data_IF_717642312519
#
_entry.id   IF_717642312519
#
_cell.length_a   1.000
_cell.length_b   1.000
_cell.length_c   1.000
_cell.angle_alpha   90.00
_cell.angle_beta   90.00
_cell.angle_gamma   90.00
#
_symmetry.space_group_name_H-M   'P 1'
#
loop_
_entity.id
_entity.type
_entity.pdbx_description
1 polymer ?
#
# COMPACT_ATOMS: atom_id res chain seq x y z
N UNK A 1 -13.30 8.03 -4.18
CA UNK A 1 -12.39 8.48 -4.48
C UNK A 1 -11.72 8.17 -6.24
N UNK A 2 -11.33 7.07 -6.48
CA UNK A 2 -10.78 6.66 -7.92
C UNK A 2 -11.75 7.49 -9.31
N UNK A 3 -12.85 6.96 -8.78
CA UNK A 3 -13.91 7.51 -10.46
C UNK A 3 -13.86 9.06 -10.13
N UNK A 4 -14.00 9.65 -9.02
CA UNK A 4 -14.27 11.07 -9.41
C UNK A 4 -13.18 12.11 -8.80
N UNK A 5 -11.63 10.77 -8.79
CA UNK A 5 -10.33 11.83 -8.60
C UNK A 5 -10.47 12.56 -7.13
N UNK A 6 -10.94 12.21 -6.35
CA UNK A 6 -11.05 12.45 -5.09
C UNK A 6 -9.68 12.38 -4.40
N UNK A 7 -9.04 12.95 -3.67
CA UNK A 7 -7.59 12.62 -3.61
C UNK A 7 -7.86 11.08 -2.20
N UNK A 8 -6.42 10.91 -2.08
CA UNK A 8 -6.77 9.29 -1.47
C UNK A 8 -5.42 9.21 -0.74
N UNK A 9 -5.27 8.93 0.36
CA UNK A 9 -4.38 8.39 1.10
C UNK A 9 -5.16 7.27 1.79
N UNK A 10 -4.33 6.48 1.74
CA UNK A 10 -4.45 4.61 2.61
C UNK A 10 -4.01 4.33 3.15
N UNK A 11 -3.71 4.07 4.62
CA UNK A 11 -3.11 3.67 5.63
C UNK A 11 -2.63 1.88 6.26
N UNK A 12 -2.22 1.05 5.93
CA UNK A 12 -1.91 0.04 6.05
C UNK A 12 -3.07 -0.84 5.38
N UNK A 13 -4.32 -1.31 6.48
CA UNK A 13 -5.41 -1.56 5.49
C UNK A 13 -5.99 -1.06 4.63
N UNK A 14 -5.51 0.68 4.42
CA UNK A 14 -6.46 1.61 3.62
C UNK A 14 -5.82 0.84 2.26
N UNK A 15 -4.34 0.79 1.63
CA UNK A 15 -3.68 0.06 0.97
C UNK A 15 -4.62 -0.86 0.61
N UNK A 16 -4.93 -2.18 1.88
CA UNK A 16 -5.11 -2.89 1.24
C UNK A 16 -6.92 -2.77 0.69
N UNK A 17 -7.43 -2.23 0.96
CA UNK A 17 -8.81 -2.51 0.61
C UNK A 17 -8.58 -1.65 -0.46
N UNK A 18 -7.87 -0.55 -1.15
CA UNK A 18 -7.92 -0.40 -2.55
C UNK A 18 -7.36 -1.21 -3.35
N UNK A 19 -6.35 -1.48 -3.25
CA UNK A 19 -6.08 -2.69 -3.76
C UNK A 19 -6.96 -3.86 -4.58
N UNK A 20 -7.70 -4.57 -3.53
CA UNK A 20 -8.79 -5.31 -3.34
C UNK A 20 -10.14 -4.36 -4.38
N UNK A 21 -10.35 -3.17 -4.48
CA UNK A 21 -11.68 -2.60 -5.12
C UNK A 21 -10.72 -2.17 -6.37
N UNK A 22 -9.95 -2.22 -6.41
CA UNK A 22 -9.06 -2.60 -7.98
C UNK A 22 -8.77 -3.31 -8.82
N UNK A 23 -8.57 -4.54 -8.15
CA UNK A 23 -8.75 -5.68 -8.99
C UNK A 23 -10.50 -6.19 -8.99
N UNK A 24 -11.63 -5.99 -7.86
CA UNK A 24 -12.48 -6.24 -8.59
C UNK A 24 -13.34 -5.47 -9.75
N UNK A 25 -12.63 -4.15 -9.53
CA UNK A 25 -13.68 -3.35 -10.53
C UNK A 25 -12.83 -3.13 -11.66
N UNK A 26 -11.35 -2.91 -12.10
CA UNK A 26 -10.54 -2.61 -12.91
C UNK A 26 -10.12 -4.26 -13.84
N UNK A 27 -9.99 -4.86 -12.85
CA UNK A 27 -9.54 -6.52 -13.56
C UNK A 27 -10.58 -7.40 -13.27
N UNK A 28 -11.61 -7.04 -13.50
CA UNK A 28 -12.68 -7.90 -13.15
C UNK A 28 -13.02 -9.21 -12.05
N UNK A 29 -12.10 -9.43 -11.41
CA UNK A 29 -11.83 -10.49 -10.18
C UNK A 29 -13.27 -10.07 -9.11
N UNK A 30 -14.42 -10.47 -8.89
CA UNK A 30 -15.57 -10.44 -8.50
C UNK A 30 -15.22 -10.89 -7.29
N UNK A 31 -14.48 -11.60 -6.70
CA UNK A 31 -14.43 -12.27 -5.46
C UNK A 31 -13.33 -12.22 -4.54
N UNK A 32 -12.44 -11.50 -5.24
CA UNK A 32 -11.01 -10.72 -5.15
C UNK A 32 -11.11 -10.67 -3.82
N UNK A 33 -10.47 -10.79 -3.06
CA UNK A 33 -10.68 -9.89 -1.20
C UNK A 33 -9.88 -10.34 -0.46
N UNK A 34 -8.99 -10.20 0.91
CA UNK A 34 -8.55 -10.35 1.92
C UNK A 34 -8.61 -11.11 2.35
N UNK A 35 -7.68 -12.28 2.74
CA UNK A 35 -7.98 -14.08 3.55
C UNK A 35 -8.38 -13.39 5.04
N UNK A 36 -8.10 -12.12 5.38
CA UNK A 36 -8.60 -12.05 6.83
C UNK A 36 -10.07 -12.20 6.50
N UNK A 37 -10.45 -11.20 5.46
CA UNK A 37 -12.23 -11.38 5.17
C UNK A 37 -12.63 -12.59 5.21
N UNK A 38 -12.01 -13.18 4.12
CA UNK A 38 -12.42 -14.63 3.74
C UNK A 38 -11.46 -15.39 3.44
N UNK A 39 -10.61 -16.77 4.81
CA UNK A 39 -9.95 -16.95 4.62
C UNK A 39 -9.97 -18.91 3.16
N UNK A 40 -11.15 -18.47 2.80
CA UNK A 40 -11.59 -19.52 1.45
C UNK A 40 -11.81 -18.78 0.38
N UNK A 41 -11.14 -17.61 0.10
CA UNK A 41 -11.05 -17.00 -1.35
C UNK A 41 -10.45 -17.35 -1.99
N UNK A 42 -10.98 -17.78 -3.65
CA UNK A 42 -10.20 -18.25 -4.69
C UNK A 42 -9.16 -16.92 -5.24
N UNK A 43 -9.37 -15.69 -4.36
CA UNK A 43 -8.86 -14.52 -5.31
C UNK A 43 -8.15 -13.68 -4.00
N UNK A 44 -7.23 -14.18 -3.64
CA UNK A 44 -6.69 -13.44 -2.37
C UNK A 44 -6.00 -12.22 -3.03
N UNK A 45 -6.16 -10.88 -2.83
CA UNK A 45 -5.23 -10.07 -3.08
C UNK A 45 -4.31 -9.68 -1.75
N UNK A 46 -4.64 -9.81 -0.99
CA UNK A 46 -4.01 -9.51 0.20
C UNK A 46 -3.98 -10.63 1.04
N UNK A 47 -2.69 -11.75 1.35
CA UNK A 47 -2.38 -12.50 1.79
C UNK A 47 -1.57 -12.66 3.02
N UNK A 48 -1.29 -14.32 3.91
CA UNK A 48 -0.31 -14.27 4.76
C UNK A 48 0.77 -14.56 3.75
N UNK A 49 2.37 -13.75 3.96
CA UNK A 49 3.54 -14.56 3.32
C UNK A 49 3.18 -15.95 3.56
N UNK A 50 3.60 -16.95 2.62
CA UNK A 50 3.54 -18.40 2.62
C UNK A 50 5.02 -19.23 3.65
N UNK A 51 6.23 -17.97 3.89
CA UNK A 51 7.18 -18.28 4.82
C UNK A 51 6.49 -18.29 6.68
N UNK A 52 5.23 -17.30 6.21
CA UNK A 52 4.94 -17.41 7.86
C UNK A 52 3.90 -17.97 7.73
N UNK A 53 2.89 -18.60 6.38
CA UNK A 53 1.99 -19.18 7.21
C UNK A 53 2.03 -20.03 7.81
N UNK A 54 2.90 -20.89 8.07
CA UNK A 54 3.26 -22.47 9.00
C UNK A 54 3.17 -21.82 10.52
N UNK A 55 3.74 -20.53 10.82
CA UNK A 55 3.34 -19.58 12.11
C UNK A 55 2.04 -19.58 12.33
N UNK A 56 1.22 -19.48 11.12
CA UNK A 56 -0.02 -19.15 11.41
C UNK A 56 -1.23 -20.08 12.14
N UNK A 57 -0.81 -20.74 10.85
CA UNK A 57 -1.67 -22.86 11.49
C UNK A 57 -1.24 -23.46 12.31
N UNK A 58 0.02 -23.00 13.64
CA UNK A 58 0.43 -23.19 14.36
C UNK A 58 -0.23 -22.02 15.96
N UNK A 59 -0.55 -21.17 15.77
CA UNK A 59 -1.31 -20.56 16.01
C UNK A 59 -0.21 -19.65 17.19
N UNK A 60 0.93 -19.52 16.19
CA UNK A 60 2.60 -19.00 16.68
C UNK A 60 2.04 -17.29 16.23
N UNK A 61 1.20 -16.49 16.42
CA UNK A 61 1.10 -15.04 16.09
C UNK A 61 2.08 -14.09 16.08
N UNK A 62 3.36 -14.59 16.82
CA UNK A 62 4.30 -13.72 17.06
C UNK A 62 5.01 -13.40 15.78
N UNK A 63 4.85 -14.89 15.50
CA UNK A 63 6.10 -15.18 14.39
C UNK A 63 5.49 -14.47 13.07
N UNK A 64 4.90 -13.84 12.72
CA UNK A 64 3.55 -13.92 11.64
C UNK A 64 3.33 -11.75 11.32
N UNK A 65 3.84 -11.10 12.31
CA UNK A 65 3.67 -9.90 12.74
C UNK A 65 4.98 -9.11 11.99
N UNK A 66 4.57 -8.23 10.75
CA UNK A 66 5.50 -7.61 10.49
C UNK A 66 5.34 -6.08 11.22
N UNK A 67 6.86 -6.29 11.92
CA UNK A 67 6.47 -4.94 13.24
C UNK A 67 8.13 -4.49 12.90
N UNK A 68 8.43 -3.05 13.04
CA UNK A 68 9.43 -2.53 13.34
C UNK A 68 9.66 -1.23 11.85
N UNK A 69 10.80 -0.86 11.99
CA UNK A 69 11.50 -0.15 10.86
C UNK A 69 11.66 -1.27 9.90
N UNK A 70 11.29 -1.19 8.15
CA UNK A 70 11.84 -1.76 7.08
C UNK A 70 12.06 -0.92 5.75
N UNK A 71 13.23 -0.80 5.07
CA UNK A 71 13.43 -0.26 4.14
C UNK A 71 12.22 -0.28 2.67
N UNK A 72 12.49 0.64 1.93
CA UNK A 72 11.69 0.44 1.18
C UNK A 72 12.04 1.54 0.00
N UNK A 73 12.58 0.94 -1.63
CA UNK A 73 12.64 1.25 -2.28
C UNK A 73 11.62 1.94 -3.58
N UNK A 74 11.98 3.14 -3.65
CA UNK A 74 10.88 4.04 -4.29
C UNK A 74 10.93 3.81 -5.96
N UNK A 75 9.88 3.89 -6.46
CA UNK A 75 10.59 4.43 -8.21
C UNK A 75 10.55 5.75 -8.38
N UNK A 76 11.03 5.96 -9.35
CA UNK A 76 11.90 7.11 -9.64
C UNK A 76 10.48 8.01 -10.61
N UNK A 77 10.32 9.49 -10.09
CA UNK A 77 9.24 10.19 -10.93
C UNK A 77 7.96 10.28 -10.09
N UNK A 78 7.34 9.47 -9.10
CA UNK A 78 6.13 9.10 -8.66
C UNK A 78 5.72 10.31 -7.67
N UNK A 79 4.57 9.83 -7.45
CA UNK A 79 4.14 11.19 -5.91
C UNK A 79 5.18 10.81 -4.77
N UNK A 80 5.53 9.40 -4.82
CA UNK A 80 5.86 9.50 -3.44
C UNK A 80 7.36 9.65 -3.50
N UNK A 81 8.39 9.42 -4.60
CA UNK A 81 9.60 9.78 -4.27
C UNK A 81 9.50 11.02 -4.45
N UNK A 82 8.92 11.97 -4.93
CA UNK A 82 9.31 13.17 -5.11
C UNK A 82 8.83 13.80 -3.85
N UNK A 83 7.75 13.53 -2.81
CA UNK A 83 7.10 13.75 -1.70
C UNK A 83 8.83 13.46 -0.58
N UNK A 84 9.20 12.58 -0.74
CA UNK A 84 10.03 11.53 0.16
C UNK A 84 11.48 12.43 -0.39
N UNK A 85 12.25 12.81 -1.58
CA UNK A 85 13.17 13.34 -2.34
C UNK A 85 14.54 12.35 -2.13
N UNK A 86 14.31 10.94 -1.93
CA UNK A 86 15.04 10.03 -2.15
C UNK A 86 14.71 8.94 -2.61
N UNK A 87 15.84 7.83 -2.73
CA UNK A 87 15.25 6.84 -3.72
C UNK A 87 14.75 5.90 -2.40
N UNK A 88 15.80 5.30 -1.29
CA UNK A 88 14.89 4.78 -0.07
C UNK A 88 14.99 5.50 0.80
N UNK A 89 13.79 4.87 1.42
CA UNK A 89 13.20 5.41 2.77
C UNK A 89 12.88 4.41 3.77
N UNK A 90 12.73 4.30 5.06
CA UNK A 90 13.13 3.49 6.04
C UNK A 90 11.63 4.16 7.03
N UNK A 91 10.49 2.57 6.53
CA UNK A 91 9.31 3.41 7.54
C UNK A 91 8.69 1.97 8.38
N UNK A 92 7.65 2.69 9.18
CA UNK A 92 7.33 1.56 10.46
C UNK A 92 6.02 0.75 9.81
N UNK A 93 6.13 -0.67 10.19
CA UNK A 93 5.23 -1.52 10.02
C UNK A 93 4.24 -2.19 11.54
N UNK A 94 3.28 -2.72 11.50
CA UNK A 94 2.80 -3.34 12.30
C UNK A 94 1.43 -4.03 11.33
N UNK A 95 1.64 -4.69 10.53
CA UNK A 95 0.26 -5.21 10.34
C UNK A 95 1.55 -7.08 9.73
N UNK A 96 0.22 -7.86 9.19
CA UNK A 96 0.12 -9.63 9.19
C UNK A 96 0.18 -9.75 7.93
N UNK A 97 -0.25 -9.05 7.14
CA UNK A 97 -0.96 -9.31 5.68
C UNK A 97 -0.09 -8.70 4.75
N UNK A 98 0.46 -9.38 3.43
CA UNK A 98 1.16 -8.73 2.40
C UNK A 98 0.29 -8.67 1.30
N UNK A 99 0.35 -7.80 0.29
CA UNK A 99 0.04 -7.83 -1.30
C UNK A 99 0.52 -9.21 -1.77
N UNK A 100 -0.50 -9.83 -2.51
CA UNK A 100 -0.18 -10.93 -3.44
C UNK A 100 0.30 -10.57 -4.29
N UNK A 101 1.71 -11.10 -4.53
CA UNK A 101 2.97 -10.78 -5.10
C UNK A 101 2.60 -11.31 -6.85
N UNK A 102 1.40 -12.54 -7.22
CA UNK A 102 0.55 -12.72 -8.29
C UNK A 102 -0.13 -11.60 -8.69
N UNK A 103 -0.54 -10.59 -8.30
CA UNK A 103 -1.48 -9.67 -8.83
C UNK A 103 -0.65 -8.13 -9.99
N UNK A 104 0.98 -7.80 -8.77
CA UNK A 104 1.46 -6.84 -9.19
C UNK A 104 1.67 -6.49 -10.57
N UNK A 105 2.06 -7.30 -11.36
CA UNK A 105 2.52 -7.42 -12.95
C UNK A 105 0.91 -6.73 -13.88
N UNK A 106 -0.39 -7.41 -13.10
CA UNK A 106 -1.90 -7.09 -13.45
C UNK A 106 -2.28 -5.38 -13.31
N UNK A 107 -1.66 -5.35 -11.99
CA UNK A 107 -2.18 -4.14 -11.73
C UNK A 107 -1.74 -2.62 -11.97
N UNK A 108 0.11 -3.14 -12.19
CA UNK A 108 0.69 -2.15 -12.27
C UNK A 108 0.68 -2.12 -13.81
N UNK A 109 0.31 -2.62 -14.52
CA UNK A 109 -0.17 -3.01 -16.10
C UNK A 109 -1.42 -2.17 -16.36
N UNK A 110 -2.44 -2.37 -15.34
CA UNK A 110 -3.99 -1.77 -15.40
C UNK A 110 -3.67 -0.52 -14.95
N UNK A 111 -2.85 0.61 -14.15
CA UNK A 111 -2.79 1.82 -14.02
C UNK A 111 -2.39 1.56 -12.47
N UNK A 112 -3.04 1.06 -11.11
CA UNK A 112 -2.31 0.90 -9.97
C UNK A 112 -0.90 0.22 -9.43
N UNK A 113 -0.39 1.29 -10.12
CA UNK A 113 1.30 1.46 -10.13
C UNK A 113 2.06 0.99 -9.14
N UNK A 114 2.87 0.10 -8.88
CA UNK A 114 3.57 -0.38 -7.33
C UNK A 114 4.74 0.67 -6.83
N UNK A 115 5.01 1.06 -6.56
CA UNK A 115 5.73 2.02 -6.63
C UNK A 115 6.95 2.34 -5.41
N UNK A 116 6.64 1.41 -4.27
CA UNK A 116 7.26 0.68 -3.20
C UNK A 116 7.23 -0.19 -3.18
N UNK A 117 8.55 -0.78 -2.56
CA UNK A 117 9.17 -1.89 -2.67
C UNK A 117 10.30 -1.99 -1.64
N UNK A 118 10.37 -3.30 -0.70
CA UNK A 118 11.14 -3.49 0.12
C UNK A 118 12.16 -4.04 -0.74
N UNK A 119 13.79 -4.08 -0.35
CA UNK A 119 14.86 -4.47 -1.71
C UNK A 119 15.20 -5.79 -1.09
N UNK A 120 14.99 -6.20 -0.02
CA UNK A 120 15.33 -7.39 0.54
C UNK A 120 14.18 -8.72 0.60
N UNK A 121 13.08 -8.21 0.68
CA UNK A 121 11.85 -9.16 1.05
C UNK A 121 10.87 -9.51 -0.05
N UNK A 122 11.26 -8.12 -0.97
CA UNK A 122 10.00 -8.36 -2.51
C UNK A 122 9.15 -7.86 -2.27
N UNK A 123 8.80 -7.58 -0.86
CA UNK A 123 7.11 -6.60 -0.71
C UNK A 123 6.27 -5.94 -1.54
N UNK A 124 5.24 -5.91 -1.54
CA UNK A 124 4.92 -4.55 -1.74
C UNK A 124 4.29 -3.47 -1.07
N UNK A 125 5.15 -2.15 -0.88
CA UNK A 125 4.95 -1.26 -0.05
C UNK A 125 4.36 0.08 -0.13
N UNK A 126 3.85 0.32 -1.71
CA UNK A 126 3.28 1.56 -1.80
C UNK A 126 2.87 1.63 -3.06
N UNK A 127 1.34 2.20 -3.18
CA UNK A 127 1.18 1.79 -4.59
C UNK A 127 0.25 3.40 -4.96
N UNK A 128 0.02 3.24 -6.07
CA UNK A 128 -0.12 4.89 -6.80
C UNK A 128 -0.72 4.57 -8.30
N UNK A 129 -2.32 5.28 -7.81
CA UNK A 129 -2.81 5.20 -9.26
C UNK A 129 -2.41 6.31 -9.93
N UNK A 130 -2.29 5.79 -12.05
CA UNK A 130 -1.93 6.96 -12.61
C UNK A 130 -2.87 7.82 -13.16
N UNK A 131 -2.62 9.08 -13.02
CA UNK A 131 -3.07 10.15 -14.06
C UNK A 131 -4.38 10.28 -12.65
N UNK A 132 -4.04 9.83 -11.20
CA UNK A 132 -5.11 10.60 -10.64
C UNK A 132 -4.16 11.72 -9.44
N UNK A 133 -4.67 12.80 -9.07
CA UNK A 133 -4.08 13.89 -8.41
C UNK A 133 -3.21 13.67 -7.03
N UNK A 134 -4.19 12.74 -6.40
CA UNK A 134 -3.32 12.13 -5.13
C UNK A 134 -4.25 10.98 -5.15
N UNK A 135 -3.58 9.63 -5.08
CA UNK A 135 -4.36 8.47 -4.67
C UNK A 135 -2.98 7.84 -4.48
N UNK A 136 -2.26 7.35 -3.05
CA UNK A 136 -1.53 6.87 -3.06
C UNK A 136 -1.68 5.91 -1.45
N UNK A 137 -1.46 5.05 -1.36
CA UNK A 137 -1.57 3.41 -0.76
C UNK A 137 -0.57 3.19 -0.20
N UNK A 138 -0.21 2.95 0.91
CA UNK A 138 0.99 2.38 1.97
C UNK A 138 0.54 1.33 2.94
N UNK A 139 1.37 0.52 3.12
CA UNK A 139 1.61 -0.59 3.64
C UNK A 139 1.96 0.14 5.45
N UNK A 140 3.14 0.70 5.44
CA UNK A 140 3.00 1.39 6.37
C UNK A 140 2.20 2.62 7.18
N UNK A 141 3.26 2.41 8.90
CA UNK A 141 2.51 3.50 9.41
C UNK A 141 3.12 4.94 9.23
N UNK A 142 2.77 5.85 8.53
CA UNK A 142 3.98 7.44 8.62
C UNK A 142 3.18 8.71 9.81
N UNK A 143 1.97 8.06 10.15
CA UNK A 143 1.82 8.53 11.13
C UNK A 143 2.30 8.32 12.34
N UNK A 144 3.44 7.52 12.77
CA UNK A 144 4.48 7.24 13.78
C UNK A 144 5.64 7.92 13.54
N UNK A 145 5.90 8.73 12.23
CA UNK A 145 7.17 9.51 12.04
C UNK A 145 7.14 10.91 11.69
N UNK A 146 5.43 11.41 11.33
CA UNK A 146 4.90 12.62 11.57
C UNK A 146 5.12 13.28 13.10
N UNK A 147 5.54 14.60 12.70
CA UNK A 147 5.98 15.78 13.85
C UNK A 147 5.35 17.09 14.05
N UNK A 148 5.30 17.71 15.02
CA UNK A 148 4.90 18.76 14.59
C UNK A 148 5.41 20.52 13.39
N UNK A 149 6.72 19.91 13.97
CA UNK A 149 7.43 20.74 13.46
C UNK A 149 8.04 19.90 12.27
N UNK A 150 7.67 18.98 12.10
CA UNK A 150 8.19 18.11 10.81
C UNK A 150 7.03 17.15 10.56
N UNK A 151 5.68 17.69 9.48
CA UNK A 151 4.94 16.54 9.04
C UNK A 151 5.51 15.36 8.10
N UNK A 152 4.81 14.17 8.40
CA UNK A 152 5.78 13.59 7.76
C UNK A 152 5.05 13.67 5.61
N UNK A 153 5.96 13.83 5.22
CA UNK A 153 5.85 14.15 3.12
C UNK A 153 4.85 13.47 2.34
N UNK A 154 4.26 12.53 2.99
CA UNK A 154 2.95 12.14 2.22
C UNK A 154 1.74 13.12 2.83
N UNK A 155 1.83 13.07 4.24
CA UNK A 155 0.75 14.01 4.65
C UNK A 155 0.72 15.36 4.01
N UNK A 156 1.77 15.85 4.11
CA UNK A 156 1.78 17.25 3.57
C UNK A 156 1.77 17.43 2.10
N UNK A 157 2.07 16.13 1.32
CA UNK A 157 1.84 16.38 0.26
C UNK A 157 -0.09 16.01 -0.28
N UNK A 158 -0.28 14.88 0.84
CA UNK A 158 -1.76 15.16 0.39
C UNK A 158 -2.37 16.25 0.82
N UNK A 159 -2.87 16.64 2.23
CA UNK A 159 -3.11 17.81 1.99
C UNK A 159 -2.99 19.15 0.71
N UNK A 160 -1.58 19.15 0.71
CA UNK A 160 -1.67 19.81 -0.76
C UNK A 160 -2.05 19.65 -1.99
N UNK A 161 -2.42 17.93 -2.37
CA UNK A 161 -3.54 18.08 -3.12
C UNK A 161 -5.05 18.04 -3.21
N UNK A 162 -5.56 18.41 -1.55
CA UNK A 162 -6.93 18.61 -1.50
C UNK A 162 -6.89 20.15 -1.50
N UNK A 163 -5.86 20.69 -0.98
CA UNK A 163 -6.15 22.16 -1.07
C UNK A 163 -6.35 23.25 -2.78
N UNK A 164 -5.41 21.98 -3.61
CA UNK A 164 -4.93 22.32 -5.14
C UNK A 164 -6.51 21.96 -5.40
N UNK A 165 -7.59 20.95 -5.38
CA UNK A 165 -8.83 20.53 -5.76
C UNK A 165 -9.52 21.44 -5.14
N UNK A 166 -9.88 21.93 -3.41
CA UNK A 166 -11.02 22.38 -3.26
C UNK A 166 -11.14 24.09 -4.01
N UNK A 167 -10.11 24.40 -4.60
CA UNK A 167 -9.98 25.54 -5.25
C UNK A 167 -10.33 25.76 -6.70
N UNK A 168 -10.42 24.45 -7.20
CA UNK A 168 -11.01 24.28 -8.94
C UNK A 168 -12.72 24.37 -8.80
#
# INVERSE_FOLDING_TARGET
>A
ARENKVPYFGLCYGMQLASVEFVRNVLGKKKATTVEMDENTSEPVIHINPNQASNVKENKYGGTMRLGAYDCALRRGTKSHKAYGTDIISERHRHRYEFNNEYRDAIDKAGLQVVGINPESDLVEIVELKGHPFFVGVQFHPEFKSRPMKPHPLFRDFIGAVVKISKQ
#
